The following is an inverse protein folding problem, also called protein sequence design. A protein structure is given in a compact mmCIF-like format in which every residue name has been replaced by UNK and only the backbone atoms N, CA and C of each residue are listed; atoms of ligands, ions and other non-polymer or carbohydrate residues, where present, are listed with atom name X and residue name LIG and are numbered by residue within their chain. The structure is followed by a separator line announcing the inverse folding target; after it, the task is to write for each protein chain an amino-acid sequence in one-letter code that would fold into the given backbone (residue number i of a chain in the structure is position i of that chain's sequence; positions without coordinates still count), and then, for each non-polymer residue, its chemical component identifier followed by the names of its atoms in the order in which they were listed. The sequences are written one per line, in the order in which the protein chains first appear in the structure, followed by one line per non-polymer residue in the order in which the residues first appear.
data_IF_590475491206
#
_entry.id   IF_590475491206
#
_cell.length_a   1.000
_cell.length_b   1.000
_cell.length_c   1.000
_cell.angle_alpha   90.00
_cell.angle_beta   90.00
_cell.angle_gamma   90.00
#
_symmetry.space_group_name_H-M   'P 1'
#
loop_
_entity.id
_entity.type
_entity.pdbx_description
1 polymer ?
#
# COMPACT_ATOMS: atom_id res chain seq x y z
N UNK A 1 -3.00 44.76 -16.82
CA UNK A 1 -1.72 44.89 -16.77
C UNK A 1 -1.46 43.27 -16.05
N UNK A 2 -1.25 42.42 -17.21
CA UNK A 2 -0.94 40.92 -16.74
C UNK A 2 -0.01 40.60 -15.54
N UNK A 3 0.16 40.44 -14.17
CA UNK A 3 1.27 40.07 -13.20
C UNK A 3 1.43 38.90 -13.88
N UNK A 4 2.37 38.67 -14.72
CA UNK A 4 3.21 37.12 -14.47
C UNK A 4 3.90 36.63 -13.13
N UNK A 5 2.77 35.54 -12.97
CA UNK A 5 3.80 34.28 -11.71
C UNK A 5 5.13 34.60 -12.38
N UNK A 6 5.77 34.80 -11.89
CA UNK A 6 7.63 34.70 -11.76
C UNK A 6 7.71 33.29 -11.22
N UNK A 7 7.66 32.13 -11.72
CA UNK A 7 7.69 30.47 -11.18
C UNK A 7 9.18 30.68 -10.71
N UNK A 8 9.32 30.30 -9.61
CA UNK A 8 10.75 30.30 -8.76
C UNK A 8 11.16 29.07 -9.11
N UNK A 9 12.20 28.85 -9.58
CA UNK A 9 12.56 27.52 -10.01
C UNK A 9 12.70 26.50 -9.00
N UNK A 10 12.70 24.96 -8.71
CA UNK A 10 13.05 23.86 -7.82
C UNK A 10 12.77 23.91 -6.40
N UNK A 11 11.70 24.06 -6.18
CA UNK A 11 11.00 23.74 -4.94
C UNK A 11 10.15 22.68 -5.13
N UNK A 12 10.89 21.28 -4.13
CA UNK A 12 10.11 20.25 -4.33
C UNK A 12 8.62 20.41 -3.43
N UNK A 13 7.62 20.44 -4.61
CA UNK A 13 6.13 20.46 -4.24
C UNK A 13 5.94 19.00 -3.08
N UNK A 14 5.93 19.21 -1.85
CA UNK A 14 5.43 17.86 -1.14
C UNK A 14 3.92 18.55 -0.10
N UNK A 15 3.40 18.53 -1.42
CA UNK A 15 1.44 19.08 -0.95
C UNK A 15 1.51 20.22 -1.70
N UNK A 16 0.80 21.19 -1.45
CA UNK A 16 0.30 22.29 -2.12
C UNK A 16 1.73 23.92 -1.55
N UNK A 17 2.44 23.03 -0.77
CA UNK A 17 3.34 24.18 0.18
C UNK A 17 4.74 23.81 0.07
N UNK A 18 5.39 24.53 -0.75
CA UNK A 18 7.11 24.39 -0.18
C UNK A 18 7.76 23.87 0.79
N UNK A 19 8.92 23.04 1.07
CA UNK A 19 9.24 22.72 2.23
C UNK A 19 9.69 23.73 3.27
N UNK A 20 10.07 25.40 2.46
CA UNK A 20 10.50 26.48 3.14
C UNK A 20 8.95 26.94 4.00
N UNK A 21 7.97 26.96 3.45
CA UNK A 21 6.43 27.45 3.43
C UNK A 21 6.37 26.53 4.36
N UNK A 22 6.56 25.20 4.80
CA UNK A 22 6.08 24.60 5.59
C UNK A 22 6.52 24.78 6.93
N UNK A 23 7.99 25.27 6.56
CA UNK A 23 9.37 25.17 7.95
C UNK A 23 8.60 26.89 8.82
N UNK A 24 8.83 27.98 7.59
CA UNK A 24 8.33 28.77 8.44
C UNK A 24 7.09 29.27 8.95
N UNK A 25 5.76 27.96 8.76
CA UNK A 25 4.52 28.42 9.10
C UNK A 25 4.67 27.45 10.65
N UNK A 26 5.22 26.69 10.63
CA UNK A 26 5.78 25.63 11.41
C UNK A 26 6.16 26.35 12.94
N UNK A 27 7.16 27.24 12.79
CA UNK A 27 8.14 27.90 13.67
C UNK A 27 7.01 29.10 14.02
N UNK A 28 6.19 29.84 13.26
CA UNK A 28 5.10 30.87 13.42
C UNK A 28 4.35 30.24 14.18
N UNK A 29 4.31 28.86 14.21
CA UNK A 29 2.55 28.21 14.65
C UNK A 29 2.99 27.98 16.42
N UNK A 30 4.27 27.43 16.40
CA UNK A 30 4.96 27.05 17.61
C UNK A 30 5.13 27.78 18.70
N UNK A 31 5.42 29.38 17.99
CA UNK A 31 6.10 30.69 18.55
C UNK A 31 4.74 31.36 19.38
N UNK A 32 3.43 31.01 18.59
CA UNK A 32 2.24 31.94 18.21
C UNK A 32 1.97 32.19 20.10
N UNK A 33 2.03 31.38 20.95
CA UNK A 33 1.60 31.41 22.07
C UNK A 33 3.18 32.38 22.73
N UNK A 34 4.00 32.69 22.59
CA UNK A 34 5.27 33.40 23.09
C UNK A 34 4.63 35.04 22.46
N UNK A 35 4.14 34.91 21.01
CA UNK A 35 3.82 35.83 20.36
C UNK A 35 2.79 36.78 20.44
N UNK A 36 1.65 36.22 21.13
CA UNK A 36 0.75 36.73 21.16
C UNK A 36 -0.20 36.70 19.36
N UNK A 37 0.37 36.01 18.70
CA UNK A 37 -0.13 36.06 17.42
C UNK A 37 -1.48 34.76 17.62
N UNK A 38 -2.42 35.69 17.13
CA UNK A 38 -3.86 34.38 16.59
C UNK A 38 -3.33 33.51 15.41
N UNK A 39 -3.93 33.18 15.58
CA UNK A 39 -3.78 31.74 14.13
C UNK A 39 -4.52 32.36 13.39
N UNK A 40 -5.67 33.15 13.10
CA UNK A 40 -5.92 33.97 12.07
C UNK A 40 -4.90 35.27 11.50
N UNK A 41 -4.22 35.56 12.22
CA UNK A 41 -3.10 36.20 12.00
C UNK A 41 -1.57 35.99 11.26
N UNK A 42 -1.41 34.88 12.06
CA UNK A 42 -0.18 33.81 11.46
C UNK A 42 -0.89 33.31 9.98
N UNK A 43 -2.07 32.73 9.60
CA UNK A 43 -2.60 32.71 8.07
C UNK A 43 -2.44 33.62 7.30
N UNK A 44 -3.22 34.93 7.88
CA UNK A 44 -2.99 35.72 6.97
C UNK A 44 -1.45 36.40 6.69
N UNK A 45 -1.13 36.13 7.54
CA UNK A 45 0.84 36.77 7.36
C UNK A 45 1.38 35.76 6.52
N UNK A 46 0.99 34.89 6.89
CA UNK A 46 1.20 33.63 5.71
C UNK A 46 1.05 33.92 4.38
N UNK A 47 -0.21 33.63 4.04
CA UNK A 47 -0.90 34.50 2.77
C UNK A 47 0.19 35.47 1.89
N UNK A 48 0.51 36.73 2.94
CA UNK A 48 1.00 37.86 2.44
C UNK A 48 2.14 37.13 2.16
N UNK A 49 3.04 36.65 2.89
CA UNK A 49 4.64 36.61 2.60
C UNK A 49 5.12 35.81 1.48
N UNK A 50 3.90 34.32 1.34
CA UNK A 50 4.31 33.55 0.32
C UNK A 50 3.32 34.30 -0.86
N UNK A 51 2.87 35.16 -0.82
CA UNK A 51 1.71 35.51 -2.16
C UNK A 51 0.98 34.17 -2.57
N UNK A 52 0.47 33.70 -1.15
CA UNK A 52 -0.44 32.34 -1.82
C UNK A 52 -1.79 32.62 -1.27
N UNK A 53 -2.71 32.04 -2.13
CA UNK A 53 -4.22 32.18 -2.05
C UNK A 53 -4.70 30.93 -1.20
N UNK A 54 -3.88 30.13 -1.23
CA UNK A 54 -4.52 29.14 -0.04
C UNK A 54 -3.38 28.71 0.81
N UNK A 55 -4.11 29.12 2.16
CA UNK A 55 -4.13 29.52 3.07
C UNK A 55 -3.66 28.02 4.09
N UNK A 56 -2.64 27.28 4.74
CA UNK A 56 -2.82 26.01 5.39
C UNK A 56 -3.57 26.30 6.70
N UNK A 57 -5.07 25.24 6.66
CA UNK A 57 -5.75 24.79 7.75
C UNK A 57 -4.97 24.35 8.88
N UNK A 58 -5.68 24.95 9.86
CA UNK A 58 -5.00 24.39 11.30
C UNK A 58 -4.58 22.98 11.44
N UNK A 59 -5.36 22.30 11.10
CA UNK A 59 -5.27 20.87 11.38
C UNK A 59 -3.83 20.38 10.66
N UNK A 60 -3.52 20.94 9.54
CA UNK A 60 -2.19 21.43 8.82
C UNK A 60 -0.82 21.55 9.48
N UNK A 61 -1.20 23.19 10.41
CA UNK A 61 -0.31 23.60 10.97
C UNK A 61 -0.15 22.83 12.05
N UNK A 62 -1.09 22.55 13.10
CA UNK A 62 -0.63 21.57 14.20
C UNK A 62 -0.22 19.93 13.50
N UNK A 63 -0.25 19.91 12.35
CA UNK A 63 -0.04 18.02 12.27
C UNK A 63 1.99 18.78 11.88
N UNK A 64 2.13 19.98 11.23
CA UNK A 64 3.82 20.27 10.56
C UNK A 64 4.28 20.32 11.81
N UNK A 65 3.98 21.16 13.08
CA UNK A 65 4.29 21.27 14.37
C UNK A 65 4.49 20.11 14.85
N UNK A 66 3.94 19.24 15.11
CA UNK A 66 4.25 18.03 16.19
C UNK A 66 5.27 17.45 15.37
N UNK A 67 5.36 17.31 13.42
CA UNK A 67 6.55 16.60 12.53
C UNK A 67 7.45 16.85 12.85
N UNK A 68 7.83 18.68 12.53
CA UNK A 68 9.38 19.17 13.00
C UNK A 68 9.57 18.93 13.98
N UNK A 69 8.90 19.58 15.57
CA UNK A 69 9.47 19.72 16.66
C UNK A 69 9.65 18.61 17.43
N UNK A 70 8.68 17.16 17.19
CA UNK A 70 8.79 16.03 17.74
C UNK A 70 10.04 15.24 16.87
N UNK A 71 9.92 15.08 15.51
CA UNK A 71 10.63 14.32 14.88
C UNK A 71 11.58 14.69 13.70
N UNK A 72 11.94 16.25 14.03
CA UNK A 72 12.90 16.63 13.12
C UNK A 72 12.75 16.78 11.64
N UNK A 73 11.36 16.49 11.07
CA UNK A 73 11.28 16.26 9.93
C UNK A 73 9.38 16.41 9.54
N UNK A 74 8.96 17.09 8.53
CA UNK A 74 8.12 18.08 7.91
C UNK A 74 7.12 17.10 7.51
N UNK A 75 8.16 15.78 6.82
CA UNK A 75 7.61 14.59 5.96
C UNK A 75 7.63 13.10 6.45
N UNK A 76 7.53 12.23 6.05
CA UNK A 76 7.53 11.04 6.34
C UNK A 76 8.38 10.59 4.74
N UNK A 77 9.55 10.84 4.61
CA UNK A 77 10.44 10.46 3.56
C UNK A 77 9.92 8.84 3.81
N UNK A 78 8.84 8.59 2.59
CA UNK A 78 7.86 7.32 2.60
C UNK A 78 7.48 7.45 0.80
N UNK A 79 8.33 7.62 0.03
CA UNK A 79 7.76 6.75 -1.25
C UNK A 79 7.29 5.48 -0.38
N UNK A 80 5.43 5.01 -0.66
CA UNK A 80 4.92 4.24 0.29
C UNK A 80 5.43 3.15 -0.30
N UNK A 81 6.20 2.76 1.25
CA UNK A 81 6.59 1.45 1.68
C UNK A 81 5.11 0.94 2.09
N UNK A 82 4.83 0.22 1.20
CA UNK A 82 3.66 0.03 0.83
C UNK A 82 3.60 -1.20 2.67
N UNK A 83 3.09 -0.92 3.45
CA UNK A 83 2.73 -1.34 5.41
C UNK A 83 2.87 -3.06 4.39
N UNK A 84 3.85 -3.63 4.65
CA UNK A 84 3.40 -5.03 4.95
C UNK A 84 2.56 -5.39 5.25
N UNK A 85 1.32 -5.61 4.79
CA UNK A 85 -0.24 -6.32 5.28
C UNK A 85 0.12 -7.50 5.76
N UNK A 86 0.52 -7.28 6.95
CA UNK A 86 0.90 -8.94 7.85
C UNK A 86 0.76 -9.50 7.01
N UNK A 87 1.84 -9.94 6.56
CA UNK A 87 2.38 -11.34 5.99
C UNK A 87 2.53 -12.78 6.35
N UNK A 88 1.95 -12.84 7.74
CA UNK A 88 1.86 -13.88 8.81
C UNK A 88 0.87 -14.54 7.82
N UNK A 89 -0.57 -14.12 7.99
CA UNK A 89 -1.67 -15.00 7.25
C UNK A 89 -1.40 -15.54 6.21
N UNK A 90 -0.49 -15.19 5.38
CA UNK A 90 -0.12 -15.75 3.96
C UNK A 90 0.97 -16.92 4.32
N UNK A 91 2.10 -16.26 5.22
CA UNK A 91 3.06 -17.49 5.32
C UNK A 91 2.32 -18.94 6.13
N UNK A 92 1.38 -19.10 6.79
CA UNK A 92 0.50 -19.71 7.60
C UNK A 92 -0.23 -20.73 6.34
N UNK A 93 -0.38 -19.87 5.08
CA UNK A 93 -1.47 -20.44 4.02
C UNK A 93 -0.22 -21.24 2.87
N UNK A 94 0.44 -20.41 2.95
CA UNK A 94 1.84 -21.16 1.65
C UNK A 94 1.72 -22.55 1.66
N UNK A 95 2.35 -23.29 2.47
CA UNK A 95 2.11 -24.78 2.57
C UNK A 95 0.90 -25.13 2.18
N UNK A 96 -0.46 -25.14 2.54
CA UNK A 96 -1.44 -25.80 1.95
C UNK A 96 -1.68 -25.27 0.24
N UNK A 97 -1.49 -24.02 -0.15
CA UNK A 97 -1.50 -23.49 -1.38
C UNK A 97 -0.72 -24.68 -2.36
N UNK A 98 0.81 -24.40 -1.79
CA UNK A 98 1.72 -25.50 -2.53
C UNK A 98 1.29 -27.10 -2.34
N UNK A 99 0.61 -27.58 -1.67
CA UNK A 99 0.64 -28.51 -1.55
C UNK A 99 -0.77 -29.14 -2.64
N UNK A 100 -1.69 -28.24 -2.41
CA UNK A 100 -2.98 -28.49 -3.08
C UNK A 100 -2.39 -28.30 -5.38
N UNK A 101 -1.17 -27.87 -5.24
CA UNK A 101 -0.45 -27.80 -6.68
C UNK A 101 0.05 -29.41 -7.01
N UNK A 102 0.33 -30.06 -5.68
CA UNK A 102 0.95 -31.47 -6.57
C UNK A 102 -0.12 -32.45 -6.09
N UNK A 103 -1.31 -32.11 -5.34
CA UNK A 103 -2.38 -32.83 -5.20
C UNK A 103 -3.35 -32.87 -6.29
N UNK A 104 -3.76 -31.40 -7.11
CA UNK A 104 -4.24 -31.81 -7.89
C UNK A 104 -3.78 -30.74 -8.75
N UNK A 105 -2.85 -30.60 -9.38
CA UNK A 105 -2.23 -30.28 -10.51
C UNK A 105 -2.75 -28.88 -11.70
N UNK A 106 -4.26 -29.17 -11.62
CA UNK A 106 -5.20 -29.29 -12.96
C UNK A 106 -6.15 -27.98 -12.54
N UNK A 107 -6.06 -28.28 -11.16
CA UNK A 107 -7.32 -27.03 -10.31
C UNK A 107 -7.14 -25.71 -10.96
N UNK A 108 -7.57 -24.69 -11.10
CA UNK A 108 -8.41 -23.85 -11.40
C UNK A 108 -8.25 -23.14 -9.81
N UNK A 109 -6.72 -21.70 -10.04
CA UNK A 109 -7.19 -20.82 -8.74
C UNK A 109 -8.11 -20.99 -7.86
N UNK A 110 -9.40 -20.58 -8.88
CA UNK A 110 -10.50 -20.27 -8.25
C UNK A 110 -11.40 -21.43 -7.61
N UNK A 111 -11.19 -22.67 -7.84
CA UNK A 111 -11.52 -24.13 -7.17
C UNK A 111 -10.41 -24.70 -6.40
N UNK A 112 -9.47 -24.07 -6.50
CA UNK A 112 -8.19 -24.18 -5.11
C UNK A 112 -8.64 -23.43 -3.84
N UNK A 113 -9.22 -22.11 -4.22
CA UNK A 113 -8.96 -21.59 -3.34
C UNK A 113 -10.69 -22.01 -2.21
N UNK A 114 -11.75 -22.65 -3.24
CA UNK A 114 -13.30 -23.28 -2.66
C UNK A 114 -12.75 -24.52 -1.98
N UNK A 115 -11.31 -25.11 -2.51
CA UNK A 115 -11.17 -26.59 -1.75
C UNK A 115 -10.60 -26.10 -0.74
N UNK A 116 -9.64 -25.14 -0.73
CA UNK A 116 -9.23 -24.89 0.69
C UNK A 116 -9.95 -24.19 2.02
N UNK A 117 -10.82 -23.98 1.54
CA UNK A 117 -12.07 -22.74 2.28
C UNK A 117 -11.44 -21.42 2.47
N UNK A 118 -10.90 -20.55 1.30
CA UNK A 118 -10.30 -19.12 1.53
C UNK A 118 -10.47 -18.77 0.43
N UNK A 119 -10.68 -17.47 0.41
CA UNK A 119 -11.16 -16.18 -0.67
C UNK A 119 -9.51 -16.49 -1.80
N UNK A 120 -10.56 -16.23 -3.15
CA UNK A 120 -10.06 -16.04 -4.36
C UNK A 120 -8.87 -15.29 -4.50
N UNK A 121 -8.92 -14.28 -4.09
CA UNK A 121 -7.40 -12.92 -3.77
C UNK A 121 -7.09 -13.45 -2.62
N UNK A 122 -6.66 -14.54 -1.33
CA UNK A 122 -6.18 -14.96 -0.78
C UNK A 122 -5.00 -15.94 -1.59
N UNK A 123 -5.77 -16.73 -2.26
CA UNK A 123 -4.79 -17.78 -2.71
C UNK A 123 -4.27 -17.15 -4.40
N UNK A 124 -4.77 -16.16 -4.80
CA UNK A 124 -4.36 -15.46 -5.94
C UNK A 124 -3.22 -14.24 -5.63
N UNK A 125 -3.12 -13.64 -4.55
CA UNK A 125 -1.94 -12.80 -3.73
C UNK A 125 -0.56 -14.29 -3.49
N UNK A 126 -1.06 -14.81 -2.51
CA UNK A 126 0.43 -15.95 -2.63
C UNK A 126 0.41 -16.65 -3.23
N UNK A 127 -0.34 -17.14 -4.67
CA UNK A 127 0.64 -17.68 -5.70
C UNK A 127 1.38 -16.28 -6.87
N UNK A 128 0.89 -15.27 -6.20
CA UNK A 128 1.44 -14.07 -7.48
C UNK A 128 3.04 -13.54 -6.84
N UNK A 129 2.50 -13.71 -5.40
CA UNK A 129 3.68 -12.94 -4.60
C UNK A 129 4.94 -13.81 -4.06
N UNK A 130 4.63 -15.00 -3.41
CA UNK A 130 5.51 -16.16 -2.94
C UNK A 130 5.76 -17.53 -3.73
N UNK A 131 4.80 -17.47 -4.71
CA UNK A 131 5.56 -18.83 -5.96
C UNK A 131 5.94 -18.12 -6.91
N UNK A 132 7.04 -18.61 -7.17
CA UNK A 132 7.47 -18.35 -8.65
C UNK A 132 7.26 -19.53 -10.04
N UNK A 133 7.10 -18.69 -11.24
CA UNK A 133 6.56 -19.51 -12.15
C UNK A 133 7.10 -21.07 -12.85
N UNK A 134 8.58 -20.69 -12.48
CA UNK A 134 9.16 -22.27 -12.18
C UNK A 134 8.92 -23.19 -11.00
N UNK A 135 8.43 -22.81 -10.15
CA UNK A 135 8.24 -23.42 -8.72
C UNK A 135 6.88 -23.99 -8.79
N UNK A 136 5.70 -23.36 -9.94
CA UNK A 136 4.57 -23.79 -9.63
C UNK A 136 4.78 -25.03 -10.89
N UNK A 137 5.38 -24.69 -11.66
CA UNK A 137 5.82 -25.79 -13.21
C UNK A 137 6.31 -27.25 -12.40
N UNK A 138 7.12 -27.22 -11.34
CA UNK A 138 7.58 -28.18 -10.72
C UNK A 138 6.42 -28.67 -9.66
N UNK A 139 5.80 -28.24 -9.04
CA UNK A 139 4.96 -28.57 -8.41
C UNK A 139 4.10 -29.21 -8.92
N UNK A 140 3.02 -28.85 -9.77
CA UNK A 140 2.31 -29.19 -10.47
C UNK A 140 3.31 -30.41 -11.33
N UNK A 141 4.67 -31.10 -11.98
CA UNK A 141 5.07 -32.05 -12.54
C UNK A 141 5.22 -33.09 -11.60
N UNK A 142 5.34 -32.34 -10.40
CA UNK A 142 5.87 -33.25 -9.73
C UNK A 142 4.46 -34.27 -9.21
N UNK A 143 3.15 -33.53 -9.16
CA UNK A 143 2.07 -33.63 -8.82
C UNK A 143 1.30 -35.05 -9.69
N UNK A 144 1.94 -34.89 -11.08
CA UNK A 144 1.57 -35.62 -12.13
C UNK A 144 2.19 -36.90 -12.12
N UNK A 145 3.51 -36.86 -11.85
CA UNK A 145 4.19 -37.86 -11.81
C UNK A 145 3.88 -39.09 -10.61
N UNK A 146 3.47 -38.31 -9.48
CA UNK A 146 3.36 -38.89 -8.28
C UNK A 146 1.82 -39.70 -8.74
N UNK A 147 0.65 -39.37 -9.34
CA UNK A 147 -0.72 -39.65 -9.72
C UNK A 147 -0.45 -40.45 -11.10
N UNK A 148 0.43 -40.81 -11.34
CA UNK A 148 0.97 -41.71 -12.70
C UNK A 148 1.21 -43.19 -11.76
N UNK A 149 2.72 -42.67 -10.80
CA UNK A 149 2.76 -43.77 -10.16
C UNK A 149 1.99 -45.02 -9.11
N UNK A 150 0.92 -44.13 -8.98
CA UNK A 150 0.18 -44.39 -7.93
C UNK A 150 -1.10 -44.67 -8.82
N UNK A 151 -1.07 -45.81 -9.28
CA UNK A 151 -2.11 -46.52 -10.77
C UNK A 151 -3.58 -46.56 -10.05
N UNK A 152 -3.98 -45.73 -9.01
CA UNK A 152 -5.59 -45.23 -8.56
C UNK A 152 -6.29 -44.48 -9.49
N UNK A 153 -6.73 -44.57 -10.63
CA UNK A 153 -8.02 -44.28 -11.51
C UNK A 153 -8.66 -42.98 -10.77
N UNK A 154 -8.11 -41.72 -11.80
CA UNK A 154 -9.20 -41.49 -12.53
C UNK A 154 -11.13 -41.36 -11.85
N UNK A 155 -11.38 -41.16 -11.11
CA UNK A 155 -12.80 -41.70 -10.28
C UNK A 155 -13.57 -40.42 -10.14
N UNK A 156 -12.79 -38.97 -10.01
CA UNK A 156 -13.45 -38.09 -8.84
C UNK A 156 -13.77 -37.36 -9.73
N UNK A 157 -13.31 -36.39 -10.82
CA UNK A 157 -13.38 -35.00 -11.63
C UNK A 157 -14.60 -35.32 -12.35
N UNK A 158 -15.54 -36.65 -12.69
CA UNK A 158 -16.97 -36.39 -13.43
C UNK A 158 -17.62 -35.75 -12.09
N UNK A 159 -17.53 -35.68 -10.73
CA UNK A 159 -18.72 -35.52 -9.84
C UNK A 159 -19.19 -33.93 -9.83
N UNK A 160 -17.63 -33.19 -10.20
CA UNK A 160 -18.09 -31.36 -9.87
C UNK A 160 -18.81 -30.56 -11.16
N UNK A 161 -18.54 -31.49 -12.13
CA UNK A 161 -19.26 -30.61 -13.49
C UNK A 161 -21.03 -30.93 -13.34
N UNK A 162 -21.79 -31.41 -12.25
CA UNK A 162 -23.41 -31.37 -12.18
C UNK A 162 -23.68 -30.50 -11.49
N UNK A 163 -23.16 -29.44 -11.18
CA UNK A 163 -23.81 -28.27 -10.73
C UNK A 163 -23.85 -26.72 -11.31
N UNK A 164 -23.64 -27.16 -12.40
CA UNK A 164 -24.06 -25.99 -13.38
C UNK A 164 -24.84 -26.65 -14.57
N UNK A 165 -25.81 -27.31 -14.49
CA UNK A 165 -26.80 -27.74 -15.25
C UNK A 165 -28.51 -27.57 -14.64
#
# INVERSE_FOLDING_TARGET
MDMKMKQFPNSIRIGNYTREQQIVATVWYHERLYTGMTRYQLTLNFGIRFQQGNLPSYNTLKMWERKLFKYGRLHRDKAKAKKPRTNLVKYIYLPYVKESFTKFPDLTIRARAEMLGFSYRSVSDIVKEEISPEELELLKNKGRKDHESDGTASKTVEQIDKLDS
#
